data_IF_928877904422
#
_entry.id   IF_928877904422
#
_cell.length_a   1.000
_cell.length_b   1.000
_cell.length_c   1.000
_cell.angle_alpha   90.00
_cell.angle_beta   90.00
_cell.angle_gamma   90.00
#
_symmetry.space_group_name_H-M   'P 1'
#
loop_
_entity.id
_entity.type
_entity.pdbx_description
1 polymer ?
#
# COMPACT_ATOMS: atom_id res chain seq x y z
N UNK A 1 8.99 2.01 -35.78
CA UNK A 1 9.08 0.72 -35.53
C UNK A 1 9.81 -0.09 -34.39
N UNK A 2 10.99 0.57 -33.91
CA UNK A 2 11.54 0.15 -32.78
C UNK A 2 11.25 0.56 -31.30
N UNK A 3 10.20 1.39 -31.31
CA UNK A 3 9.29 1.75 -29.73
C UNK A 3 8.93 0.50 -29.34
N UNK A 4 8.21 -0.13 -30.17
CA UNK A 4 7.06 -1.50 -29.97
C UNK A 4 8.33 -2.70 -29.18
N UNK A 5 9.18 -2.56 -29.83
CA UNK A 5 9.70 -4.00 -29.87
C UNK A 5 11.29 -3.98 -28.59
N UNK A 6 10.90 -2.80 -27.50
CA UNK A 6 11.64 -2.86 -26.84
C UNK A 6 11.20 -3.87 -25.57
N UNK A 7 11.58 -4.14 -24.87
CA UNK A 7 11.44 -4.88 -23.57
C UNK A 7 11.15 -4.40 -22.97
N UNK A 8 9.87 -3.33 -22.32
CA UNK A 8 8.90 -2.52 -22.02
C UNK A 8 8.41 -3.82 -20.62
N UNK A 9 9.10 -3.38 -19.26
CA UNK A 9 8.39 -4.04 -18.47
C UNK A 9 6.96 -3.89 -18.42
N UNK A 10 5.83 -4.89 -17.85
CA UNK A 10 4.25 -4.55 -18.51
C UNK A 10 3.65 -4.17 -17.51
N UNK A 11 3.97 -2.55 -16.90
CA UNK A 11 3.83 -1.82 -15.42
C UNK A 11 2.20 -1.93 -15.31
N UNK A 12 1.76 -1.57 -16.07
CA UNK A 12 -0.10 -1.68 -15.97
C UNK A 12 -0.26 -3.05 -15.43
N UNK A 13 0.31 -3.97 -15.62
CA UNK A 13 0.54 -5.69 -15.38
C UNK A 13 0.66 -5.51 -13.81
N UNK A 14 1.60 -5.11 -13.22
CA UNK A 14 2.26 -4.84 -12.15
C UNK A 14 1.46 -3.82 -11.38
N UNK A 15 1.40 -2.77 -11.76
CA UNK A 15 0.12 -2.01 -11.21
C UNK A 15 -1.08 -2.76 -10.75
N UNK A 16 -1.82 -2.93 -11.93
CA UNK A 16 -3.22 -4.48 -11.44
C UNK A 16 -2.90 -5.19 -10.12
N UNK A 17 -1.91 -5.89 -10.66
CA UNK A 17 -1.43 -6.94 -9.22
C UNK A 17 -1.30 -6.57 -7.87
N UNK A 18 -0.14 -5.10 -7.77
CA UNK A 18 -0.82 -4.29 -7.02
C UNK A 18 -1.70 -3.63 -5.58
N UNK A 19 -2.74 -3.46 -6.89
CA UNK A 19 -4.22 -3.19 -6.12
C UNK A 19 -5.08 -4.41 -5.79
N UNK A 20 -5.14 -5.38 -6.48
CA UNK A 20 -5.54 -6.43 -6.78
C UNK A 20 -5.20 -7.75 -5.92
N UNK A 21 -3.88 -8.10 -5.77
CA UNK A 21 -2.93 -9.46 -5.55
C UNK A 21 -2.72 -9.24 -4.20
N UNK A 22 -2.42 -7.94 -3.75
CA UNK A 22 -1.75 -7.65 -2.68
C UNK A 22 -2.57 -7.88 -1.11
N UNK A 23 -3.28 -8.50 -0.90
CA UNK A 23 -4.18 -9.04 0.02
C UNK A 23 -3.37 -9.34 1.26
N UNK A 24 -3.06 -8.98 2.35
CA UNK A 24 -2.54 -9.42 3.84
C UNK A 24 -2.77 -10.82 3.66
N UNK A 25 -2.16 -11.23 4.18
CA UNK A 25 -1.54 -13.19 4.71
C UNK A 25 -2.25 -13.56 5.79
N UNK A 26 -2.62 -14.73 6.51
CA UNK A 26 -3.57 -14.59 7.31
C UNK A 26 -2.22 -14.81 8.85
N UNK A 27 -1.14 -15.15 8.22
CA UNK A 27 -0.10 -15.07 9.63
C UNK A 27 0.98 -14.00 9.42
N UNK A 28 0.96 -13.14 8.12
CA UNK A 28 1.90 -12.18 8.21
C UNK A 28 1.31 -10.80 9.22
N UNK A 29 2.28 -9.93 9.69
CA UNK A 29 1.71 -8.76 10.57
C UNK A 29 1.77 -7.46 9.45
N UNK A 30 1.32 -6.69 10.37
CA UNK A 30 0.94 -5.50 9.38
C UNK A 30 2.18 -4.64 9.02
N UNK A 31 3.33 -5.02 9.60
CA UNK A 31 4.44 -4.47 9.23
C UNK A 31 4.98 -4.89 8.41
N UNK A 32 5.15 -6.43 7.96
CA UNK A 32 5.98 -7.64 7.24
C UNK A 32 5.03 -7.23 5.78
N UNK A 33 3.75 -6.89 6.34
CA UNK A 33 2.94 -6.25 5.03
C UNK A 33 2.95 -5.25 4.36
N UNK A 34 3.51 -3.84 5.49
CA UNK A 34 4.12 -3.21 4.75
C UNK A 34 5.59 -2.79 3.95
N UNK A 35 6.18 -3.81 4.53
CA UNK A 35 7.47 -4.00 4.05
C UNK A 35 6.97 -4.56 2.27
N UNK A 36 6.55 -5.66 2.21
CA UNK A 36 6.09 -6.85 0.91
C UNK A 36 5.08 -5.43 0.09
N UNK A 37 4.43 -4.83 0.27
CA UNK A 37 3.73 -3.57 -0.48
C UNK A 37 4.88 -2.61 -1.33
N UNK A 38 5.87 -2.13 -0.29
CA UNK A 38 6.85 -1.59 -0.72
C UNK A 38 7.84 -1.74 -1.95
N UNK A 39 8.41 -3.26 -1.25
CA UNK A 39 8.95 -4.11 -2.23
C UNK A 39 7.85 -4.47 -3.76
N UNK A 40 6.98 -4.44 -4.03
CA UNK A 40 5.94 -4.48 -5.11
C UNK A 40 6.14 -3.31 -5.69
N UNK A 41 5.57 -2.10 -5.17
CA UNK A 41 5.87 -1.15 -5.60
C UNK A 41 7.06 -0.37 -6.32
N UNK A 42 8.16 -0.53 -6.21
CA UNK A 42 9.48 -0.89 -6.87
C UNK A 42 9.64 -1.33 -8.24
N UNK A 43 8.52 -2.24 -8.20
CA UNK A 43 8.57 -3.16 -9.47
C UNK A 43 7.30 -2.31 -10.68
N UNK A 44 5.85 -1.79 -9.98
CA UNK A 44 5.17 -0.49 -10.42
C UNK A 44 5.09 0.80 -11.17
N UNK A 45 6.48 1.27 -11.39
CA UNK A 45 6.93 2.39 -11.89
C UNK A 45 5.92 3.42 -11.50
N UNK A 46 5.57 3.78 -10.38
CA UNK A 46 4.30 4.93 -10.03
C UNK A 46 5.49 6.08 -9.92
N UNK A 47 4.75 6.69 -10.92
CA UNK A 47 6.02 8.08 -11.85
C UNK A 47 6.81 8.72 -10.53
N UNK A 48 7.91 9.46 -10.83
CA UNK A 48 8.94 9.95 -9.96
C UNK A 48 8.38 11.46 -9.35
N UNK A 49 7.33 11.94 -9.18
CA UNK A 49 6.73 12.70 -8.54
C UNK A 49 6.44 12.08 -7.32
N UNK A 50 7.43 12.83 -6.19
CA UNK A 50 7.24 12.30 -4.28
C UNK A 50 6.00 11.89 -4.13
N UNK A 51 4.89 12.58 -5.11
CA UNK A 51 3.08 12.16 -4.07
C UNK A 51 2.60 11.03 -4.94
N UNK A 52 2.99 10.59 -5.83
CA UNK A 52 2.35 9.11 -6.83
C UNK A 52 2.48 7.90 -5.88
N UNK A 53 4.04 7.96 -5.58
CA UNK A 53 4.21 7.05 -4.81
C UNK A 53 3.44 6.50 -3.23
N UNK A 54 4.03 7.81 -2.36
CA UNK A 54 2.84 8.06 -1.43
C UNK A 54 1.43 7.90 -1.38
N UNK A 55 0.71 8.43 -2.34
CA UNK A 55 -0.70 7.97 -2.40
C UNK A 55 -0.99 6.63 -2.81
N UNK A 56 0.02 6.04 -3.78
CA UNK A 56 -0.21 4.33 -3.77
C UNK A 56 0.31 3.57 -2.70
N UNK A 57 1.02 3.73 -1.81
CA UNK A 57 1.27 2.86 -0.88
C UNK A 57 -0.05 3.18 0.00
N UNK A 58 -0.10 4.32 0.12
CA UNK A 58 -1.22 4.40 1.66
C UNK A 58 -2.62 4.24 0.80
N UNK A 59 -3.14 3.86 -0.38
CA UNK A 59 -4.20 3.05 -0.85
C UNK A 59 -3.90 1.66 -0.91
N UNK A 60 -2.85 1.39 -1.49
CA UNK A 60 -2.83 -0.07 -1.62
C UNK A 60 -3.00 -0.73 -0.04
N UNK A 61 -2.37 -0.31 0.96
CA UNK A 61 -2.06 -0.80 1.85
C UNK A 61 -3.49 -0.63 2.70
N UNK A 62 -4.36 0.39 2.84
CA UNK A 62 -5.48 0.40 3.43
C UNK A 62 -6.42 -0.80 2.73
N UNK A 63 -6.71 -0.50 1.58
CA UNK A 63 -7.43 -1.79 1.04
C UNK A 63 -7.73 -3.19 1.21
N UNK A 64 -5.91 -3.07 1.28
CA UNK A 64 -5.10 -4.79 1.42
C UNK A 64 -5.19 -4.90 3.12
N UNK A 65 -5.42 -4.18 4.33
CA UNK A 65 -5.87 -4.75 5.49
C UNK A 65 -7.47 -4.52 6.23
N UNK A 66 -8.14 -3.90 5.00
CA UNK A 66 -9.65 -3.53 5.52
C UNK A 66 -9.98 -3.61 7.00
N UNK A 67 -9.29 -2.45 7.33
CA UNK A 67 -9.63 -3.14 9.02
C UNK A 67 -11.07 -1.77 8.87
N UNK A 68 -11.70 -2.00 9.69
CA UNK A 68 -12.85 -0.87 10.52
C UNK A 68 -12.86 -0.06 11.37
N UNK A 69 -12.03 -1.07 12.18
CA UNK A 69 -11.32 0.26 13.09
C UNK A 69 -10.67 1.11 12.85
N UNK A 70 -9.57 1.14 11.88
CA UNK A 70 -8.85 2.04 11.37
C UNK A 70 -9.78 3.22 10.25
N UNK A 71 -10.89 2.34 9.41
CA UNK A 71 -11.63 3.70 8.45
C UNK A 71 -12.29 4.58 10.21
N UNK A 72 -12.67 3.91 10.99
CA UNK A 72 -13.14 4.81 11.93
C UNK A 72 -12.49 5.81 12.54
N UNK A 73 -11.19 5.13 12.77
CA UNK A 73 -10.22 6.42 13.47
C UNK A 73 -9.85 7.38 12.95
N UNK A 74 -9.16 7.27 11.71
CA UNK A 74 -9.17 7.89 10.46
C UNK A 74 -10.05 8.61 9.57
N UNK A 75 -11.70 8.31 9.94
CA UNK A 75 -12.54 9.31 9.54
C UNK A 75 -12.37 10.35 10.02
N UNK A 76 -12.02 10.64 11.42
CA UNK A 76 -11.94 12.17 11.75
C UNK A 76 -10.47 12.59 11.37
N UNK A 77 -9.82 11.92 10.97
CA UNK A 77 -8.35 12.71 10.59
C UNK A 77 -8.06 12.97 9.16
N UNK A 78 -7.34 14.55 8.57
CA UNK A 78 -7.37 14.15 7.13
C UNK A 78 -6.46 13.56 6.51
N UNK A 79 -6.68 12.22 5.77
CA UNK A 79 -6.26 11.57 5.38
C UNK A 79 -5.28 11.74 4.05
N UNK A 80 -5.17 12.85 3.63
CA UNK A 80 -4.29 13.37 2.94
C UNK A 80 -3.31 13.90 3.70
N UNK A 81 -2.84 14.60 5.08
CA UNK A 81 -2.19 14.84 6.07
C UNK A 81 -1.52 13.64 6.60
N UNK A 82 -2.05 12.56 6.46
CA UNK A 82 -0.90 11.24 6.84
C UNK A 82 0.01 10.61 5.88
N UNK A 83 1.09 10.83 6.67
CA UNK A 83 2.14 9.77 5.96
C UNK A 83 2.17 8.36 5.63
N UNK A 84 2.58 7.60 4.94
CA UNK A 84 2.37 6.07 4.87
C UNK A 84 3.06 5.53 5.97
N UNK A 85 4.03 5.97 6.59
CA UNK A 85 4.62 5.42 8.27
C UNK A 85 3.69 5.66 9.34
N UNK A 86 2.98 6.86 9.50
CA UNK A 86 2.05 7.13 10.57
C UNK A 86 0.67 6.24 9.97
N UNK A 87 0.33 5.91 8.65
CA UNK A 87 -0.80 4.76 8.81
C UNK A 87 0.18 3.36 9.03
N UNK A 88 0.78 2.90 8.90
CA UNK A 88 1.60 1.61 9.57
C UNK A 88 1.35 1.39 11.14
N UNK A 89 1.99 2.73 11.59
CA UNK A 89 2.07 2.62 12.92
C UNK A 89 0.87 2.58 13.71
N UNK A 90 -0.98 3.41 12.92
CA UNK A 90 -2.16 3.92 13.68
C UNK A 90 -2.25 2.09 13.33
N UNK A 91 -2.08 1.43 12.41
CA UNK A 91 -2.52 -0.01 12.01
C UNK A 91 -1.59 -1.17 13.13
N UNK A 92 -0.43 -1.03 13.74
CA UNK A 92 0.05 -1.70 14.52
C UNK A 92 -0.49 -1.21 15.67
N UNK A 93 -0.71 -0.27 16.39
CA UNK A 93 -1.16 -0.44 17.58
C UNK A 93 -2.64 -1.08 17.24
N UNK A 94 -3.84 -0.54 16.39
CA UNK A 94 -4.89 -1.43 16.38
C UNK A 94 -5.25 -2.98 16.51
N UNK A 95 -3.62 -3.49 15.67
CA UNK A 95 -3.19 -4.46 15.72
C UNK A 95 -2.52 -5.37 17.40
N UNK A 96 -2.24 -4.88 18.12
CA UNK A 96 -1.78 -4.59 19.42
C UNK A 96 -2.72 -4.81 20.34
N UNK A 97 -3.51 -4.24 20.35
CA UNK A 97 -4.82 -3.83 20.78
C UNK A 97 -5.68 -4.24 20.98
N UNK A 98 -5.94 -5.11 19.70
CA UNK A 98 -6.90 -6.25 19.53
C UNK A 98 -6.42 -7.64 20.02
N UNK A 99 -5.12 -7.48 20.18
CA UNK A 99 -4.58 -8.91 20.79
C UNK A 99 -4.43 -9.21 22.12
N UNK A 100 -4.91 -8.18 23.03
CA UNK A 100 -4.65 -8.47 24.50
C UNK A 100 -6.53 -8.15 24.65
#
# INVERSE_FOLDING_TARGET
MRTHFRSKKFVVRQRHRFYTELSRKSNETVNEHAVRLREHALTCDFLSSSDGLAKALKTGFICALNSEAFLKLVYHKSFDDLTFGQVVEIFAEIEDTSQT
#
